data_IF_274241868403
#
_entry.id   IF_274241868403
#
_cell.length_a   1.000
_cell.length_b   1.000
_cell.length_c   1.000
_cell.angle_alpha   90.00
_cell.angle_beta   90.00
_cell.angle_gamma   90.00
#
_symmetry.space_group_name_H-M   'P 1'
#
loop_
_entity.id
_entity.type
_entity.pdbx_description
1 polymer ?
#
# COMPACT_ATOMS: atom_id res chain seq x y z
N UNK A 1 -9.35 -1.95 27.40
CA UNK A 1 -9.37 -0.28 27.51
C UNK A 1 -9.67 0.38 28.67
N UNK A 2 -9.45 1.42 28.78
CA UNK A 2 -9.04 2.50 30.28
C UNK A 2 -10.14 3.03 30.24
N UNK A 3 -10.29 3.85 29.07
CA UNK A 3 -11.80 4.31 29.07
C UNK A 3 -12.67 3.87 28.60
N UNK A 4 -14.10 4.27 28.69
CA UNK A 4 -15.74 3.83 28.14
C UNK A 4 -16.42 5.07 27.72
N UNK A 5 -16.65 4.47 26.71
CA UNK A 5 -17.72 5.71 25.91
C UNK A 5 -17.98 7.15 26.76
N UNK A 6 -17.04 8.00 26.96
CA UNK A 6 -17.14 9.23 27.84
C UNK A 6 -16.98 10.49 28.18
N UNK A 7 -16.63 11.94 28.52
CA UNK A 7 -15.97 12.53 28.60
C UNK A 7 -15.23 12.72 29.42
N UNK A 8 -13.91 12.96 29.46
CA UNK A 8 -12.27 13.32 30.24
C UNK A 8 -11.86 14.66 30.14
N UNK A 9 -11.44 15.13 31.37
CA UNK A 9 -10.66 16.74 31.67
C UNK A 9 -9.73 15.94 31.93
N UNK A 10 -8.29 16.86 31.43
CA UNK A 10 -7.46 16.45 31.43
C UNK A 10 -6.65 17.83 31.88
N UNK A 11 -5.25 18.26 32.96
CA UNK A 11 -4.61 19.05 33.01
C UNK A 11 -3.50 19.64 31.41
N UNK A 12 -3.08 18.40 30.89
CA UNK A 12 -2.25 17.85 30.27
C UNK A 12 -2.60 16.64 28.92
N UNK A 13 -2.59 17.15 27.25
CA UNK A 13 -3.39 16.38 26.82
C UNK A 13 -1.87 15.57 25.79
N UNK A 14 -1.40 14.27 25.92
CA UNK A 14 -0.47 13.98 24.99
C UNK A 14 -1.45 13.16 24.02
N UNK A 15 -1.37 13.46 22.19
CA UNK A 15 -2.07 13.15 21.44
C UNK A 15 -1.00 11.96 20.68
N UNK A 16 -0.68 10.83 20.73
CA UNK A 16 -0.40 10.11 20.26
C UNK A 16 -1.23 8.53 18.92
N UNK A 17 -2.32 9.20 18.91
CA UNK A 17 -3.25 8.46 17.81
C UNK A 17 -2.74 7.70 16.69
N UNK A 18 -1.62 8.09 16.15
CA UNK A 18 -0.88 7.39 15.06
C UNK A 18 -1.25 7.72 13.85
N UNK A 19 -1.72 7.24 12.44
CA UNK A 19 -1.87 7.49 11.20
C UNK A 19 -3.51 6.58 10.93
N UNK A 20 -3.80 7.52 9.90
CA UNK A 20 -4.73 6.69 8.48
C UNK A 20 -3.73 6.41 7.34
N UNK A 21 -4.45 5.71 6.36
CA UNK A 21 -4.03 5.60 5.19
C UNK A 21 -4.97 7.29 4.56
N UNK A 22 -3.91 7.00 3.83
CA UNK A 22 -4.42 8.34 2.52
C UNK A 22 -4.80 7.97 1.44
N UNK A 23 -6.27 8.48 0.56
CA UNK A 23 -6.52 7.31 -0.63
C UNK A 23 -6.06 8.45 -1.40
N UNK A 24 -5.86 10.03 -1.58
CA UNK A 24 -5.92 11.09 -2.24
C UNK A 24 -6.60 11.08 -3.12
N UNK A 25 -7.94 10.38 -2.22
CA UNK A 25 -9.35 10.47 -3.01
C UNK A 25 -9.16 10.03 -4.64
N UNK A 26 -8.67 9.15 -4.86
CA UNK A 26 -8.44 8.35 -6.16
C UNK A 26 -9.64 7.00 -5.91
N UNK A 27 -10.76 7.62 -7.00
CA UNK A 27 -11.84 6.68 -6.86
C UNK A 27 -11.19 4.93 -7.36
N UNK A 28 -12.48 4.20 -6.13
CA UNK A 28 -12.21 2.95 -5.84
C UNK A 28 -10.99 2.38 -4.78
N UNK A 29 -10.09 3.28 -4.33
CA UNK A 29 -9.05 3.09 -3.56
C UNK A 29 -9.37 2.67 -1.97
N UNK A 30 -10.65 3.19 -1.86
CA UNK A 30 -11.42 2.90 -0.10
C UNK A 30 -11.79 1.10 -0.87
N UNK A 31 -12.66 1.02 -1.24
CA UNK A 31 -13.64 0.32 -1.95
C UNK A 31 -12.73 -1.05 -2.40
N UNK A 32 -11.88 -1.14 -2.93
CA UNK A 32 -10.95 -2.09 -3.89
C UNK A 32 -9.82 -3.19 -3.50
N UNK A 33 -9.30 -1.88 -2.71
CA UNK A 33 -7.66 -2.31 -2.02
C UNK A 33 -7.74 -2.76 -0.44
N UNK A 34 -6.70 -3.16 -0.04
CA UNK A 34 -6.32 -3.55 1.42
C UNK A 34 -5.14 -2.53 1.66
N UNK A 35 -4.48 -2.55 2.98
CA UNK A 35 -3.72 -1.40 3.74
C UNK A 35 -3.46 -2.35 4.82
N UNK A 36 -2.02 -2.40 4.84
CA UNK A 36 -1.40 -2.85 6.63
C UNK A 36 -1.37 -1.35 7.72
N UNK A 37 -2.33 -1.62 8.50
CA UNK A 37 -2.75 -0.60 9.50
C UNK A 37 -2.60 -0.90 11.04
N UNK A 38 -3.30 -2.16 10.96
CA UNK A 38 -2.96 -2.36 12.14
C UNK A 38 -2.53 -4.33 12.24
N UNK A 39 -2.66 -4.66 13.17
CA UNK A 39 -2.55 -6.23 13.50
C UNK A 39 -3.82 -7.11 12.55
N UNK A 40 -4.73 -6.63 12.64
CA UNK A 40 -6.28 -7.25 12.88
C UNK A 40 -6.17 -7.61 10.62
N UNK A 41 -5.87 -6.48 10.37
CA UNK A 41 -5.93 -6.01 8.60
C UNK A 41 -4.64 -6.99 8.16
N UNK A 42 -3.70 -6.89 9.34
CA UNK A 42 -2.60 -7.44 8.52
C UNK A 42 -2.34 -9.69 8.55
N UNK A 43 -3.58 -9.88 9.42
CA UNK A 43 -3.98 -11.39 9.68
C UNK A 43 -4.97 -11.53 8.56
N UNK A 44 -5.82 -10.48 7.86
CA UNK A 44 -6.80 -10.86 7.07
C UNK A 44 -6.07 -10.57 5.72
N UNK A 45 -4.88 -9.89 5.13
CA UNK A 45 -4.66 -9.77 4.19
C UNK A 45 -3.81 -11.22 4.14
N UNK A 46 -2.80 -11.53 5.40
CA UNK A 46 -1.97 -12.84 5.17
C UNK A 46 -3.48 -13.74 4.95
N UNK A 47 -4.63 -14.26 5.43
CA UNK A 47 -4.75 -15.58 5.27
C UNK A 47 -5.65 -15.02 3.79
N UNK A 48 -6.34 -13.99 3.51
CA UNK A 48 -6.06 -13.46 1.69
C UNK A 48 -5.01 -14.14 0.65
N UNK A 49 -4.13 -13.82 0.98
CA UNK A 49 -3.10 -14.09 0.09
C UNK A 49 -2.67 -16.05 0.61
N UNK A 50 -2.98 -16.25 1.78
CA UNK A 50 -2.50 -18.19 1.36
C UNK A 50 -3.78 -18.79 0.76
N UNK A 51 -4.96 -18.19 0.50
CA UNK A 51 -5.84 -18.61 -0.06
C UNK A 51 -5.70 -18.33 -2.00
N UNK A 52 -5.33 -17.11 -2.28
CA UNK A 52 -5.19 -16.41 -3.30
C UNK A 52 -3.99 -17.33 -3.92
N UNK A 53 -2.37 -17.96 -2.99
CA UNK A 53 -1.32 -18.83 -3.60
C UNK A 53 -1.70 -19.88 -3.82
N UNK A 54 -2.86 -20.75 -3.63
CA UNK A 54 -3.45 -22.18 -3.82
C UNK A 54 -3.78 -21.96 -5.68
N UNK A 55 -4.15 -21.09 -6.30
CA UNK A 55 -4.21 -21.10 -7.90
C UNK A 55 -2.83 -20.75 -8.31
N UNK A 56 -2.88 -21.95 -9.33
CA UNK A 56 -2.44 -21.75 -10.08
C UNK A 56 -1.43 -20.64 -10.82
N UNK A 57 -2.43 -19.70 -11.04
CA UNK A 57 -1.89 -18.23 -11.26
C UNK A 57 -2.75 -17.00 -10.83
N UNK A 58 -2.00 -16.08 -9.67
CA UNK A 58 -2.27 -15.59 -8.84
C UNK A 58 -1.51 -13.96 -9.18
N UNK A 59 -2.11 -12.74 -9.29
CA UNK A 59 -1.61 -11.42 -9.50
C UNK A 59 -2.02 -10.91 -8.17
N UNK A 60 -0.92 -10.05 -7.98
CA UNK A 60 -0.84 -8.94 -7.06
C UNK A 60 -0.20 -7.77 -7.24
N UNK A 61 -0.89 -6.44 -7.07
CA UNK A 61 -0.38 -5.48 -7.24
C UNK A 61 0.01 -5.14 -6.17
N UNK A 62 1.12 -4.25 -5.16
CA UNK A 62 1.33 -3.27 -4.68
C UNK A 62 1.22 -2.04 -5.23
N UNK A 63 0.44 -0.88 -4.84
CA UNK A 63 0.97 0.69 -4.63
C UNK A 63 1.63 1.30 -3.88
N UNK A 64 2.52 2.07 -4.41
CA UNK A 64 3.61 2.76 -3.82
C UNK A 64 4.61 2.26 -3.92
N UNK A 65 5.23 2.26 -4.00
CA UNK A 65 7.13 1.81 -4.08
C UNK A 65 8.32 2.59 -2.99
N UNK A 66 7.60 3.15 -1.91
CA UNK A 66 7.86 3.84 -0.54
C UNK A 66 8.86 2.82 0.35
N UNK A 67 9.00 2.79 1.36
CA UNK A 67 9.63 2.17 2.40
C UNK A 67 8.48 0.84 2.87
N UNK A 68 7.56 1.11 2.98
CA UNK A 68 6.78 -0.02 3.22
C UNK A 68 5.97 -0.90 2.18
N UNK A 69 5.98 -0.26 0.63
CA UNK A 69 5.62 -0.73 -0.05
C UNK A 69 7.09 -2.25 -0.67
N UNK A 70 7.84 -1.71 -0.90
CA UNK A 70 9.30 -2.46 -0.55
C UNK A 70 9.64 -3.36 0.28
N UNK A 71 9.12 -3.61 1.58
CA UNK A 71 9.06 -4.24 1.87
C UNK A 71 8.10 -5.22 1.97
N UNK A 72 7.21 -4.98 1.74
CA UNK A 72 5.90 -5.93 1.36
C UNK A 72 6.56 -6.39 0.27
N UNK A 73 6.74 -5.70 -0.67
CA UNK A 73 7.07 -6.62 -2.47
C UNK A 73 8.38 -7.79 -1.85
N UNK A 74 9.15 -7.47 -1.04
CA UNK A 74 10.83 -8.29 -0.75
C UNK A 74 10.04 -9.39 -0.02
N UNK A 75 8.84 -9.65 1.36
CA UNK A 75 8.53 -10.34 2.26
C UNK A 75 7.44 -11.28 0.89
N UNK A 76 6.61 -10.83 0.29
CA UNK A 76 5.99 -11.57 -0.94
C UNK A 76 6.62 -12.24 -1.60
N UNK A 77 7.81 -12.00 -2.64
CA UNK A 77 8.58 -12.42 -3.50
C UNK A 77 9.09 -13.34 -2.47
N UNK A 78 9.77 -13.79 -1.66
CA UNK A 78 10.50 -14.74 -0.56
C UNK A 78 9.17 -15.81 -0.56
N UNK A 79 8.36 -15.29 0.20
CA UNK A 79 7.68 -16.38 0.72
C UNK A 79 6.15 -16.82 -0.28
N UNK A 80 5.80 -16.27 -1.28
CA UNK A 80 4.59 -16.55 -1.90
C UNK A 80 5.48 -17.08 -3.77
N UNK A 81 5.70 -18.33 -3.09
CA UNK A 81 6.60 -18.44 -5.24
C UNK A 81 5.25 -18.45 -6.52
N UNK A 82 4.09 -18.53 -6.16
CA UNK A 82 3.24 -18.38 -7.55
C UNK A 82 2.47 -17.29 -7.61
N UNK A 83 2.78 -16.20 -6.81
CA UNK A 83 1.99 -14.90 -7.40
C UNK A 83 3.22 -14.27 -7.97
N UNK A 84 2.26 -13.61 -9.24
CA UNK A 84 3.05 -12.46 -9.90
C UNK A 84 3.42 -11.27 -9.10
N UNK A 85 3.86 -10.35 -8.57
CA UNK A 85 4.23 -9.19 -8.37
C UNK A 85 4.13 -7.81 -9.06
N UNK A 86 3.37 -6.61 -9.07
CA UNK A 86 3.34 -5.84 -9.85
C UNK A 86 3.62 -4.64 -8.44
N UNK A 87 4.09 -3.73 -8.95
CA UNK A 87 4.29 -2.76 -8.10
C UNK A 87 4.16 -0.96 -9.45
N UNK A 88 3.28 -0.39 -8.53
CA UNK A 88 2.85 0.60 -9.28
C UNK A 88 3.39 1.91 -8.34
N UNK A 89 4.25 2.72 -9.20
CA UNK A 89 4.48 3.88 -8.23
C UNK A 89 4.40 4.75 -8.95
N UNK A 90 4.16 6.42 -8.85
CA UNK A 90 3.70 7.61 -9.38
C UNK A 90 5.39 8.36 -10.04
N UNK A 91 6.73 8.20 -9.07
CA UNK A 91 7.72 8.22 -8.83
C UNK A 91 8.96 7.76 -9.77
N UNK A 92 9.75 8.55 -10.77
CA UNK A 92 10.60 7.59 -11.41
C UNK A 92 11.62 6.60 -10.93
N UNK A 93 11.50 6.51 -9.52
CA UNK A 93 12.45 5.40 -9.06
C UNK A 93 11.84 5.60 -7.34
N UNK A 94 12.65 4.00 -7.02
CA UNK A 94 11.76 2.95 -5.54
C UNK A 94 12.05 3.96 -4.85
N UNK A 95 12.07 3.81 -3.39
CA UNK A 95 12.35 3.90 -1.96
C UNK A 95 13.62 5.60 -2.37
N UNK A 96 12.08 6.65 -3.36
CA UNK A 96 13.03 8.44 -3.27
C UNK A 96 13.90 8.81 -2.20
N UNK A 97 13.63 8.31 -0.90
CA UNK A 97 14.48 8.80 0.05
C UNK A 97 16.14 8.87 0.43
N UNK A 98 16.01 7.32 -0.12
CA UNK A 98 17.49 6.64 -0.39
C UNK A 98 18.07 7.18 -1.76
N UNK A 99 19.33 6.87 -1.51
CA UNK A 99 20.43 7.10 -2.74
C UNK A 99 20.39 6.74 -3.94
N UNK A 100 20.44 7.11 -5.19
CA UNK A 100 20.14 6.40 -6.49
C UNK A 100 20.88 5.27 -6.56
N UNK A 101 22.16 4.61 -5.52
CA UNK A 101 22.88 3.38 -6.01
C UNK A 101 21.80 2.42 -4.98
N UNK A 102 21.10 2.41 -3.95
CA UNK A 102 20.90 1.74 -3.26
C UNK A 102 19.51 1.61 -3.42
N UNK A 103 18.72 2.64 -4.15
CA UNK A 103 16.98 2.43 -4.55
C UNK A 103 17.64 1.62 -5.96
N UNK A 104 18.51 1.55 -6.81
CA UNK A 104 18.75 0.67 -8.33
C UNK A 104 19.05 -1.13 -7.51
N UNK A 105 19.86 -1.30 -6.60
CA UNK A 105 20.02 -2.37 -6.12
C UNK A 105 19.14 -2.55 -5.11
N UNK A 106 18.47 -2.57 -4.85
CA UNK A 106 17.41 -2.81 -4.20
C UNK A 106 15.72 -3.31 -5.30
N UNK A 107 15.96 -2.70 -6.36
CA UNK A 107 14.69 -2.33 -7.50
C UNK A 107 15.34 -3.65 -8.20
N UNK A 108 17.10 -4.17 -8.22
CA UNK A 108 17.18 -5.22 -9.21
C UNK A 108 17.74 -6.48 -8.37
N UNK A 109 17.29 -6.16 -7.15
CA UNK A 109 17.15 -7.23 -6.24
C UNK A 109 15.82 -7.81 -6.68
N UNK A 110 15.00 -7.19 -6.33
CA UNK A 110 13.07 -7.60 -6.56
C UNK A 110 12.53 -7.93 -7.82
N UNK A 111 13.56 -7.48 -9.11
CA UNK A 111 13.24 -7.98 -10.21
C UNK A 111 13.77 -9.23 -10.87
N UNK A 112 15.05 -9.28 -9.79
CA UNK A 112 15.41 -10.99 -9.50
C UNK A 112 14.08 -11.82 -9.06
N UNK A 113 13.51 -11.58 -8.36
CA UNK A 113 12.72 -12.11 -7.35
C UNK A 113 11.26 -11.97 -8.13
N UNK A 114 11.13 -11.97 -9.25
CA UNK A 114 10.22 -11.61 -10.18
C UNK A 114 9.21 -10.58 -9.76
N UNK A 115 9.75 -9.50 -9.35
CA UNK A 115 8.76 -8.11 -9.13
C UNK A 115 8.41 -7.15 -10.64
N UNK A 116 8.08 -7.06 -10.98
CA UNK A 116 7.64 -6.27 -11.80
C UNK A 116 6.95 -4.89 -11.73
N UNK A 117 7.97 -4.05 -11.91
CA UNK A 117 8.03 -2.30 -11.71
C UNK A 117 7.01 -1.52 -12.72
N UNK A 118 6.27 -1.07 -12.64
CA UNK A 118 5.26 0.71 -13.03
C UNK A 118 6.00 1.63 -12.23
N UNK A 119 7.00 2.08 -12.97
CA UNK A 119 7.40 3.46 -12.15
C UNK A 119 6.84 4.96 -13.52
N UNK A 120 6.82 6.07 -12.82
CA UNK A 120 6.21 7.35 -13.54
C UNK A 120 4.58 7.34 -13.94
N UNK A 121 4.09 6.09 -12.87
CA UNK A 121 3.20 5.64 -12.95
C UNK A 121 1.82 5.82 -11.85
N UNK A 122 1.45 6.75 -12.23
CA UNK A 122 -0.08 7.83 -11.49
C UNK A 122 -0.85 6.74 -11.83
N UNK A 123 -1.60 6.42 -10.12
CA UNK A 123 -2.91 5.20 -10.08
C UNK A 123 -4.44 6.56 -10.21
N UNK A 124 -4.74 6.16 -11.17
CA UNK A 124 -6.08 7.41 -11.45
C UNK A 124 -6.96 6.70 -10.89
N UNK A 125 -7.21 5.20 -11.01
CA UNK A 125 -8.42 4.20 -10.20
C UNK A 125 -8.70 2.90 -9.98
N UNK A 126 -8.93 2.56 -8.72
CA UNK A 126 -8.81 1.45 -8.13
C UNK A 126 -10.34 0.47 -9.32
N UNK A 127 -10.42 -0.26 -9.53
CA UNK A 127 -11.25 -1.31 -9.55
C UNK A 127 -11.08 -2.32 -9.02
N UNK A 128 -12.41 -3.34 -8.72
CA UNK A 128 -12.49 -4.81 -8.01
C UNK A 128 -11.33 -5.50 -8.11
N UNK A 129 -10.70 -5.64 -9.23
CA UNK A 129 -9.88 -6.92 -9.85
C UNK A 129 -8.73 -6.10 -10.93
N UNK A 130 -8.45 -4.77 -10.72
CA UNK A 130 -7.75 -4.57 -11.92
C UNK A 130 -7.89 -2.59 -10.91
N UNK A 131 -6.18 -2.49 -11.58
CA UNK A 131 -5.69 -1.10 -11.45
C UNK A 131 -5.86 -0.24 -12.58
N UNK A 132 -5.79 1.49 -12.74
CA UNK A 132 -6.09 1.62 -13.91
C UNK A 132 -4.65 2.91 -13.34
N UNK A 133 -3.88 3.35 -14.44
CA UNK A 133 -2.80 4.49 -13.87
C UNK A 133 -2.40 5.25 -15.39
N UNK A 134 -1.93 6.62 -15.14
CA UNK A 134 -1.27 6.77 -16.24
C UNK A 134 0.18 6.98 -16.34
N UNK A 135 0.59 7.05 -17.32
CA UNK A 135 1.67 6.41 -17.65
C UNK A 135 2.37 7.39 -19.12
N UNK A 136 3.35 8.11 -18.93
CA UNK A 136 3.76 9.06 -20.34
C UNK A 136 2.31 9.56 -21.02
N UNK A 137 1.00 10.05 -20.30
CA UNK A 137 0.32 10.31 -20.82
C UNK A 137 -0.62 9.32 -21.46
N UNK A 138 -0.80 8.22 -21.45
CA UNK A 138 -1.74 7.47 -21.43
C UNK A 138 -2.19 6.55 -20.42
N UNK A 139 -3.21 6.23 -20.70
CA UNK A 139 -4.28 5.36 -19.76
C UNK A 139 -3.50 3.81 -19.93
N UNK A 140 -3.05 3.21 -18.93
CA UNK A 140 -3.09 1.56 -19.02
C UNK A 140 -3.85 0.99 -17.73
N UNK A 141 -4.28 -0.25 -18.17
CA UNK A 141 -5.27 -1.27 -17.10
C UNK A 141 -4.56 -2.51 -16.85
N UNK A 142 -4.22 -2.96 -15.87
CA UNK A 142 -3.93 -3.54 -15.39
C UNK A 142 -4.49 -4.83 -14.29
N UNK A 143 -4.30 -5.71 -14.31
CA UNK A 143 -5.36 -6.85 -13.40
C UNK A 143 -4.91 -7.41 -12.39
N UNK A 144 -5.49 -7.84 -11.65
CA UNK A 144 -5.18 -8.16 -10.02
C UNK A 144 -5.92 -8.99 -9.63
N UNK A 145 -5.94 -10.14 -8.57
CA UNK A 145 -6.91 -11.15 -7.55
C UNK A 145 -6.50 -10.19 -6.28
N UNK A 146 -5.45 -9.50 -6.15
CA UNK A 146 -5.19 -8.17 -4.79
C UNK A 146 -4.67 -7.48 -5.54
N UNK A 147 -5.12 -6.00 -4.74
CA UNK A 147 -4.38 -4.67 -4.74
C UNK A 147 -3.89 -4.28 -3.16
N UNK A 148 -2.91 -4.60 -2.98
CA UNK A 148 -2.59 -3.51 -1.64
C UNK A 148 -1.57 -1.98 -1.42
N UNK A 149 -2.11 -1.60 -1.16
CA UNK A 149 -2.09 -0.11 -0.90
C UNK A 149 -1.22 0.57 0.18
N UNK A 150 -0.23 0.95 -0.08
CA UNK A 150 0.90 1.73 0.39
C UNK A 150 1.73 2.75 -0.16
N UNK A 151 0.71 3.78 -0.70
CA UNK A 151 1.52 5.03 -1.21
C UNK A 151 1.11 6.12 -0.88
N UNK A 152 0.44 5.96 0.45
CA UNK A 152 0.11 7.31 1.38
C UNK A 152 -0.78 7.39 3.03
N UNK A 153 -0.12 7.71 3.92
CA UNK A 153 -0.71 8.08 5.30
C UNK A 153 -0.62 9.18 5.30
N UNK A 154 -1.83 9.79 6.28
CA UNK A 154 -1.96 10.76 6.66
C UNK A 154 -2.47 10.88 8.30
N UNK A 155 -2.45 12.40 8.89
CA UNK A 155 -2.89 12.07 10.76
C UNK A 155 -4.06 11.44 10.46
N UNK A 156 -4.62 11.21 11.88
CA UNK A 156 -5.29 10.42 12.35
C UNK A 156 -6.48 11.48 12.53
N UNK A 157 -8.17 10.27 12.09
CA UNK A 157 -9.32 11.33 11.67
C UNK A 157 -10.01 12.24 12.77
N UNK A 158 -9.51 11.90 13.63
CA UNK A 158 -9.80 12.45 15.22
C UNK A 158 -9.58 13.80 15.13
N UNK A 159 -8.10 13.73 14.76
CA UNK A 159 -6.92 15.15 14.49
C UNK A 159 -8.01 16.10 13.50
N UNK A 160 -8.12 15.51 12.30
CA UNK A 160 -8.74 15.58 11.07
C UNK A 160 -10.30 17.00 11.04
N UNK A 161 -10.73 15.91 12.53
CA UNK A 161 -12.21 16.42 12.41
C UNK A 161 -12.51 17.34 13.82
N UNK A 162 -11.19 17.10 14.09
CA UNK A 162 -10.93 18.62 16.14
C UNK A 162 -11.64 19.73 15.41
N UNK A 163 -12.00 20.71 16.36
CA UNK A 163 -11.81 22.10 16.18
C UNK A 163 -10.77 22.67 16.79
N UNK A 164 -9.84 21.76 17.41
CA UNK A 164 -8.50 22.21 17.90
C UNK A 164 -7.76 22.38 17.24
N UNK A 165 -7.61 21.52 15.89
CA UNK A 165 -6.06 21.53 15.35
C UNK A 165 -7.05 21.95 13.55
#
# INVERSE_FOLDING_TARGET
>A
MIAKNGNYTYDILIIGLGFNRDDFKISGVEEHTLAMQNFNNCLDIHKKLQEISLKDKCEVIVCGAGFSGIELLADLALHFKNIKLKCVEAMPMILPMFNKNLAQFAKQYLEKLGVEFYLNAKIEKCEKNSLIFEKNGQKEKIEADLILYTAGVKGNKVIENSSFF
#
